data_IF_146676712929
#
_entry.id   IF_146676712929
#
_cell.length_a   1.000
_cell.length_b   1.000
_cell.length_c   1.000
_cell.angle_alpha   90.00
_cell.angle_beta   90.00
_cell.angle_gamma   90.00
#
_symmetry.space_group_name_H-M   'P 1'
#
loop_
_entity.id
_entity.type
_entity.pdbx_description
1 polymer ?
#
# COMPACT_ATOMS: atom_id res chain seq x y z
N UNK A 1 15.40 -12.01 18.66
CA UNK A 1 14.31 -12.39 17.92
C UNK A 1 14.77 -12.11 16.48
N UNK A 2 14.76 -13.38 15.40
CA UNK A 2 14.60 -12.79 14.38
C UNK A 2 13.37 -12.15 13.81
N UNK A 3 13.09 -11.18 14.03
CA UNK A 3 11.78 -10.91 13.10
C UNK A 3 11.92 -10.75 12.19
N UNK A 4 11.52 -12.00 11.21
CA UNK A 4 11.02 -11.70 9.78
C UNK A 4 10.15 -10.56 9.17
N UNK A 5 10.57 -9.72 8.44
CA UNK A 5 9.46 -8.87 8.15
C UNK A 5 8.75 -9.28 7.46
N UNK A 6 7.23 -9.03 7.53
CA UNK A 6 6.18 -9.69 6.82
C UNK A 6 5.92 -8.90 5.37
N UNK A 7 6.06 -9.45 4.36
CA UNK A 7 5.69 -9.15 3.15
C UNK A 7 4.74 -9.42 2.08
N UNK A 8 3.88 -8.93 1.37
CA UNK A 8 2.94 -9.18 1.02
C UNK A 8 2.12 -8.29 -0.66
N UNK A 9 1.93 -8.73 -1.62
CA UNK A 9 1.52 -8.27 -2.64
C UNK A 9 1.05 -6.44 -2.31
N UNK A 10 1.54 -5.52 -2.69
CA UNK A 10 0.59 -4.38 -2.79
C UNK A 10 -1.06 -4.32 -2.61
N UNK A 11 -1.25 -3.82 -1.71
CA UNK A 11 -3.09 -3.84 -1.82
C UNK A 11 -3.96 -2.97 -3.00
N UNK A 12 -3.09 -2.43 -3.43
CA UNK A 12 -3.21 -1.12 -4.49
C UNK A 12 -3.08 -1.38 -6.01
N UNK A 13 -2.19 -1.93 -5.95
CA UNK A 13 -1.52 -2.17 -7.53
C UNK A 13 -1.44 -3.23 -7.75
N UNK A 14 -0.88 -4.44 -6.32
CA UNK A 14 -0.70 -6.19 -6.32
C UNK A 14 0.54 -6.59 -7.38
N UNK A 15 1.54 -5.16 -8.12
CA UNK A 15 2.23 -5.39 -8.92
C UNK A 15 3.69 -5.55 -8.04
N UNK A 16 3.93 -5.34 -6.44
CA UNK A 16 5.06 -5.22 -6.12
C UNK A 16 4.67 -5.77 -4.93
N UNK A 17 5.34 -6.56 -4.12
CA UNK A 17 5.73 -7.40 -2.94
C UNK A 17 6.58 -6.12 -1.73
N UNK A 18 5.53 -6.06 -1.01
CA UNK A 18 5.88 -4.67 0.29
C UNK A 18 6.00 -5.03 1.58
N UNK A 19 7.06 -4.77 2.47
CA UNK A 19 7.05 -4.64 3.54
C UNK A 19 5.88 -4.07 4.48
N UNK A 20 5.97 -4.52 5.61
CA UNK A 20 5.01 -3.63 6.41
C UNK A 20 5.63 -2.72 6.90
N UNK A 21 5.14 -1.43 6.61
CA UNK A 21 5.72 -0.07 7.02
C UNK A 21 6.38 0.56 6.03
N UNK A 22 6.50 0.49 4.68
CA UNK A 22 7.27 0.29 3.19
C UNK A 22 6.68 0.80 2.57
N UNK A 23 6.59 1.53 1.30
CA UNK A 23 6.12 2.30 0.39
C UNK A 23 6.25 1.99 -1.04
N UNK A 24 5.30 1.30 -1.81
CA UNK A 24 4.86 0.94 -3.15
C UNK A 24 5.27 1.65 -4.20
N UNK A 25 6.90 1.30 -4.31
CA UNK A 25 7.47 1.99 -5.56
C UNK A 25 6.61 2.51 -6.62
N UNK A 26 5.54 1.27 -7.14
CA UNK A 26 5.04 1.27 -8.03
C UNK A 26 3.75 2.14 -7.70
N UNK A 27 2.92 2.27 -7.20
CA UNK A 27 1.89 3.15 -6.97
C UNK A 27 2.07 4.44 -5.88
N UNK A 28 3.16 3.84 -4.94
CA UNK A 28 2.89 5.28 -3.83
C UNK A 28 2.40 5.27 -2.55
N UNK A 29 1.61 3.36 -2.84
CA UNK A 29 0.61 3.60 -1.34
C UNK A 29 1.68 3.38 -0.03
N UNK A 30 1.34 4.05 0.93
CA UNK A 30 2.30 3.68 2.36
C UNK A 30 1.40 2.18 3.15
N UNK A 31 2.12 1.14 3.15
CA UNK A 31 1.75 -0.09 3.75
C UNK A 31 1.63 0.27 4.73
N UNK A 32 0.76 -0.20 5.18
CA UNK A 32 0.38 -0.40 7.07
C UNK A 32 0.08 -1.55 7.48
N UNK A 33 0.73 -2.93 6.84
CA UNK A 33 0.88 -4.12 7.56
C UNK A 33 -0.81 -5.05 6.61
N UNK A 34 -0.23 -5.73 7.10
CA UNK A 34 -1.72 -7.19 6.67
C UNK A 34 -3.07 -6.52 6.91
N UNK A 35 -3.01 -6.03 8.04
CA UNK A 35 -4.43 -5.03 8.21
C UNK A 35 -3.77 -3.71 7.84
N UNK A 36 -4.75 -3.50 6.45
CA UNK A 36 -4.69 -1.95 6.21
C UNK A 36 -5.10 -0.89 6.86
N UNK A 37 -4.45 0.40 7.21
CA UNK A 37 -5.12 1.22 8.12
C UNK A 37 -5.40 2.20 6.93
N UNK A 38 -6.85 2.85 7.29
CA UNK A 38 -7.27 3.92 6.10
C UNK A 38 -7.02 5.05 6.98
N UNK A 39 -6.85 5.79 6.32
CA UNK A 39 -6.38 7.60 6.69
C UNK A 39 -5.26 7.37 7.83
N UNK A 40 -4.28 6.78 7.47
CA UNK A 40 -2.73 7.04 8.48
C UNK A 40 -2.02 7.93 7.83
N UNK A 41 -0.74 6.59 7.05
CA UNK A 41 0.10 7.81 6.57
C UNK A 41 -0.51 8.15 5.05
N UNK A 42 -1.47 7.36 4.63
CA UNK A 42 -2.28 7.93 3.68
C UNK A 42 -3.37 8.55 3.52
N UNK A 43 -3.58 9.80 2.41
CA UNK A 43 -4.51 10.64 2.67
C UNK A 43 -6.05 9.99 1.74
N UNK A 44 -6.07 9.14 1.65
CA UNK A 44 -7.20 8.78 1.13
C UNK A 44 -7.56 6.84 1.45
N UNK A 45 -8.55 6.64 1.18
CA UNK A 45 -8.94 5.03 1.46
C UNK A 45 -8.07 3.94 0.89
N UNK A 46 -8.06 3.07 1.06
CA UNK A 46 -7.77 1.36 0.25
C UNK A 46 -8.46 1.27 -0.85
N UNK A 47 -9.66 1.89 -0.88
CA UNK A 47 -10.65 1.59 -1.92
C UNK A 47 -10.55 3.01 -2.90
N UNK A 48 -10.39 4.13 -2.37
CA UNK A 48 -10.13 5.34 -3.35
C UNK A 48 -8.54 5.23 -4.02
N UNK A 49 -7.56 4.59 -3.34
CA UNK A 49 -6.25 4.06 -3.77
C UNK A 49 -6.47 3.36 -5.21
N UNK A 50 -7.40 2.46 -5.05
CA UNK A 50 -7.72 1.39 -5.81
C UNK A 50 -7.92 1.93 -7.14
N UNK A 51 -9.23 2.62 -7.18
CA UNK A 51 -9.57 3.68 -8.16
C UNK A 51 -9.11 4.80 -8.63
N UNK A 52 -8.12 5.44 -8.07
CA UNK A 52 -6.85 5.81 -8.36
C UNK A 52 -6.27 5.40 -9.48
N UNK A 53 -5.46 4.40 -8.96
CA UNK A 53 -4.59 3.16 -9.36
C UNK A 53 -5.52 3.47 -10.62
N UNK A 54 -6.34 2.49 -10.84
CA UNK A 54 -7.20 2.03 -11.54
C UNK A 54 -6.89 3.22 -12.95
N UNK A 55 -7.51 4.32 -12.37
CA UNK A 55 -7.56 5.11 -13.70
C UNK A 55 -6.71 6.12 -14.21
N UNK A 56 -5.37 5.62 -13.71
CA UNK A 56 -4.69 6.01 -13.95
C UNK A 56 -3.89 7.57 -13.53
N UNK A 57 -4.96 7.59 -12.10
CA UNK A 57 -4.95 8.69 -11.40
C UNK A 57 -3.47 8.39 -10.12
N UNK A 58 -3.38 9.67 -9.56
CA UNK A 58 -2.06 9.04 -8.48
C UNK A 58 -2.69 9.08 -6.99
N UNK A 59 -1.85 7.88 -6.78
CA UNK A 59 -2.31 7.14 -5.50
C UNK A 59 -0.92 8.38 -4.43
N UNK A 60 -1.50 9.36 -3.35
CA UNK A 60 -1.06 10.01 -2.63
C UNK A 60 -1.94 10.96 -2.00
#
# INVERSE_FOLDING_TARGET
MNKEIEKFPCPVCEKTIVEAWDICDECGWENTGILNIDGGPNKMTLEEAKKAYKNGEKVR
#
